data_IF_157224522283
#
_entry.id   IF_157224522283
#
_cell.length_a   1.000
_cell.length_b   1.000
_cell.length_c   1.000
_cell.angle_alpha   90.00
_cell.angle_beta   90.00
_cell.angle_gamma   90.00
#
_symmetry.space_group_name_H-M   'P 1'
#
loop_
_entity.id
_entity.type
_entity.pdbx_description
1 polymer ?
#
# COMPACT_ATOMS: atom_id res chain seq x y z
N UNK A 1 -13.25 0.80 10.85
CA UNK A 1 -12.66 0.30 11.12
C UNK A 1 -13.00 -1.27 11.36
N UNK A 2 -12.83 -1.70 12.54
CA UNK A 2 -13.44 -2.82 13.52
C UNK A 2 -14.85 -3.36 12.96
N UNK A 3 -15.36 -2.56 12.86
CA UNK A 3 -16.86 -2.77 12.19
C UNK A 3 -17.59 -2.71 10.82
N UNK A 4 -16.16 -2.74 10.09
CA UNK A 4 -15.88 -2.46 8.38
C UNK A 4 -16.81 -4.50 8.55
N UNK A 5 -17.26 -4.74 7.55
CA UNK A 5 -18.08 -6.30 6.91
C UNK A 5 -17.32 -6.28 5.49
N UNK A 6 -16.83 -7.41 5.21
CA UNK A 6 -16.08 -7.84 4.45
C UNK A 6 -16.37 -8.74 3.69
N UNK A 7 -16.36 -9.52 2.57
CA UNK A 7 -16.81 -10.64 1.83
C UNK A 7 -15.72 -11.70 2.16
N UNK A 8 -15.68 -12.38 2.62
CA UNK A 8 -14.91 -13.83 2.99
C UNK A 8 -14.97 -14.86 1.77
N UNK A 9 -13.26 -15.31 1.83
CA UNK A 9 -12.94 -16.57 0.75
C UNK A 9 -12.68 -17.66 1.38
N UNK A 10 -12.47 -18.85 0.87
CA UNK A 10 -11.57 -20.05 1.01
C UNK A 10 -10.39 -19.55 0.59
N UNK A 11 -9.86 -20.56 0.98
CA UNK A 11 -8.27 -20.42 0.20
C UNK A 11 -8.05 -20.93 -1.56
N UNK A 12 -8.97 -21.12 -2.31
CA UNK A 12 -9.35 -21.38 -3.76
C UNK A 12 -9.74 -19.92 -4.37
N UNK A 13 -10.11 -18.58 -3.34
CA UNK A 13 -10.81 -17.76 -3.60
C UNK A 13 -12.37 -17.73 -3.96
N UNK A 14 -13.10 -19.13 -4.00
CA UNK A 14 -14.48 -19.10 -3.23
C UNK A 14 -14.93 -18.42 -2.45
N UNK A 15 -15.92 -17.45 -2.54
CA UNK A 15 -16.87 -16.91 -1.49
C UNK A 15 -17.55 -17.40 -0.65
N UNK A 16 -17.52 -17.64 0.41
CA UNK A 16 -17.84 -18.52 1.77
C UNK A 16 -19.05 -17.41 2.77
N UNK A 17 -19.07 -16.40 2.34
CA UNK A 17 -19.73 -15.25 3.34
C UNK A 17 -19.21 -14.00 3.55
N UNK A 18 -19.47 -13.43 4.39
CA UNK A 18 -18.85 -12.03 4.79
C UNK A 18 -19.09 -12.19 6.38
N UNK A 19 -18.16 -11.87 6.62
CA UNK A 19 -17.39 -11.21 8.26
C UNK A 19 -17.14 -9.90 8.85
N UNK A 20 -17.15 -9.67 10.11
CA UNK A 20 -16.34 -8.14 10.45
C UNK A 20 -14.68 -8.19 10.13
N UNK A 21 -14.41 -6.94 10.09
CA UNK A 21 -12.76 -7.25 9.81
C UNK A 21 -12.15 -7.52 10.97
N UNK A 22 -13.00 -7.41 12.11
CA UNK A 22 -11.84 -8.14 13.62
C UNK A 22 -12.26 -9.74 13.45
N UNK A 23 -13.37 -9.84 12.60
CA UNK A 23 -13.37 -11.52 12.73
C UNK A 23 -12.71 -12.20 11.90
N UNK A 24 -12.54 -11.74 10.55
CA UNK A 24 -11.86 -11.66 9.68
C UNK A 24 -10.08 -12.27 10.40
N UNK A 25 -9.63 -11.20 10.53
CA UNK A 25 -8.29 -11.37 11.28
C UNK A 25 -8.26 -12.01 12.28
N UNK A 26 -9.19 -12.14 13.22
CA UNK A 26 -9.38 -13.01 14.22
C UNK A 26 -8.98 -14.90 13.67
N UNK A 27 -9.99 -15.21 12.91
CA UNK A 27 -10.16 -16.41 12.42
C UNK A 27 -9.30 -16.63 10.96
N UNK A 28 -8.30 -15.38 10.83
CA UNK A 28 -7.68 -16.05 9.20
C UNK A 28 -8.19 -16.16 8.12
N UNK A 29 -9.68 -15.66 8.08
CA UNK A 29 -10.51 -15.46 6.73
C UNK A 29 -9.57 -14.57 5.14
N UNK A 30 -9.56 -15.50 4.29
CA UNK A 30 -8.99 -14.38 3.05
C UNK A 30 -10.28 -13.82 2.82
N UNK A 31 -10.23 -12.25 2.44
CA UNK A 31 -11.00 -11.25 2.24
C UNK A 31 -9.59 -10.40 1.09
N UNK A 32 -10.49 -9.33 0.66
CA UNK A 32 -10.01 -8.48 -0.78
C UNK A 32 -9.57 -7.31 -0.37
N UNK A 33 -8.32 -6.94 -0.92
CA UNK A 33 -7.88 -5.54 -0.62
C UNK A 33 -7.65 -4.88 -1.78
N UNK A 34 -7.54 -3.60 -2.00
CA UNK A 34 -6.99 -3.30 -3.14
C UNK A 34 -5.94 -2.25 -2.44
N UNK A 35 -4.89 -2.11 -3.54
CA UNK A 35 -3.49 -1.47 -3.16
C UNK A 35 -3.41 -0.88 -4.42
N UNK A 36 -2.59 0.60 -3.87
CA UNK A 36 -1.92 1.33 -4.95
C UNK A 36 -0.42 1.44 -4.91
N UNK A 37 -0.08 1.15 -6.03
CA UNK A 37 1.80 1.86 -5.76
C UNK A 37 1.56 3.60 -6.61
N UNK A 38 2.03 4.51 -6.56
CA UNK A 38 2.11 5.83 -7.36
C UNK A 38 3.46 5.87 -7.61
N UNK A 39 3.55 5.69 -8.78
CA UNK A 39 5.14 6.61 -9.24
C UNK A 39 5.32 8.12 -10.34
N UNK A 40 6.30 8.55 -9.57
CA UNK A 40 6.48 10.12 -9.94
C UNK A 40 7.56 9.90 -11.81
N UNK A 41 6.68 9.93 -12.79
CA UNK A 41 7.07 10.18 -14.02
C UNK A 41 7.66 11.16 -14.58
N UNK A 42 7.65 12.82 -13.71
CA UNK A 42 8.23 13.87 -14.23
C UNK A 42 9.66 13.92 -14.19
N UNK A 43 10.43 12.75 -13.41
CA UNK A 43 11.88 12.98 -13.95
C UNK A 43 12.60 11.75 -14.30
N UNK A 44 13.60 11.82 -15.20
CA UNK A 44 14.77 10.99 -15.57
C UNK A 44 14.88 9.56 -14.61
N UNK A 45 15.11 9.91 -13.08
CA UNK A 45 15.15 8.96 -12.17
C UNK A 45 13.41 8.46 -11.75
N UNK A 46 12.55 7.59 -12.23
CA UNK A 46 11.80 7.33 -11.58
C UNK A 46 11.54 7.17 -10.10
N UNK A 47 10.51 7.52 -9.21
CA UNK A 47 10.47 7.37 -8.03
C UNK A 47 9.45 6.75 -7.59
N UNK A 48 9.17 5.63 -6.88
CA UNK A 48 7.90 5.35 -5.96
C UNK A 48 7.64 5.80 -5.10
N UNK A 49 6.24 6.40 -4.46
CA UNK A 49 5.48 6.50 -3.42
C UNK A 49 5.35 5.86 -2.05
N UNK A 50 5.39 5.99 -0.98
CA UNK A 50 5.30 5.30 -0.05
C UNK A 50 4.66 5.81 1.05
N UNK A 51 3.54 5.19 1.89
CA UNK A 51 3.18 6.33 2.62
C UNK A 51 3.80 5.89 4.16
N UNK A 52 3.60 6.70 4.92
CA UNK A 52 3.99 6.27 6.71
C UNK A 52 2.84 6.03 6.81
N UNK A 53 2.43 5.07 7.73
CA UNK A 53 0.99 4.96 8.39
C UNK A 53 0.82 5.94 9.76
N UNK A 54 -0.11 6.12 10.19
CA UNK A 54 -0.58 6.59 11.20
C UNK A 54 0.00 6.00 12.38
N UNK A 55 0.76 6.72 13.29
CA UNK A 55 0.45 6.48 15.15
C UNK A 55 -1.08 6.24 15.56
N UNK A 56 -1.83 6.61 15.32
CA UNK A 56 -3.67 6.24 15.50
C UNK A 56 -3.57 4.70 15.10
N UNK A 57 -3.32 4.29 14.27
CA UNK A 57 -3.54 2.99 13.35
C UNK A 57 -3.26 1.78 14.48
N UNK A 58 -4.52 1.13 14.83
CA UNK A 58 -4.34 -0.10 15.41
C UNK A 58 -3.01 -0.86 15.08
N UNK A 59 -2.97 -1.62 13.79
CA UNK A 59 -1.99 -2.46 13.27
C UNK A 59 -0.91 -1.60 12.81
N UNK A 60 0.27 -2.38 12.78
CA UNK A 60 1.25 -1.43 12.55
C UNK A 60 1.81 0.13 11.94
N UNK A 61 1.35 0.62 13.73
CA UNK A 61 1.56 2.03 13.48
C UNK A 61 2.93 2.76 13.08
N UNK A 62 3.07 3.75 12.58
CA UNK A 62 4.55 4.74 12.56
C UNK A 62 5.30 3.64 11.24
N UNK A 63 5.22 2.65 10.78
CA UNK A 63 5.73 1.42 9.60
C UNK A 63 5.49 2.36 8.03
N UNK A 64 6.33 2.24 7.06
CA UNK A 64 6.13 2.56 5.49
C UNK A 64 5.50 1.05 4.97
N UNK A 65 4.53 1.43 4.48
CA UNK A 65 3.55 0.83 3.38
C UNK A 65 3.79 1.47 2.11
N UNK A 66 2.58 0.58 1.15
CA UNK A 66 2.54 0.84 -0.51
C UNK A 66 1.86 2.19 0.09
N UNK A 67 1.52 3.12 -1.59
CA UNK A 67 1.17 4.33 -1.65
C UNK A 67 -0.46 4.62 -0.88
N UNK A 68 -1.33 4.11 -1.22
CA UNK A 68 -2.22 3.69 -0.58
C UNK A 68 -2.93 1.94 -0.39
N UNK A 69 -3.75 1.74 0.68
CA UNK A 69 -4.07 0.37 0.86
C UNK A 69 -5.51 0.47 2.10
N UNK A 70 -6.10 -0.30 1.18
CA UNK A 70 -7.86 -0.33 1.76
C UNK A 70 -8.63 -1.77 1.69
N UNK A 71 -9.51 -2.22 2.38
CA UNK A 71 -10.03 -3.43 3.03
C UNK A 71 -11.28 -2.91 1.76
N UNK A 72 -11.58 -4.09 0.56
CA UNK A 72 -13.13 -3.80 -0.23
C UNK A 72 -14.01 -4.14 0.64
N UNK A 73 -15.16 -3.52 0.80
CA UNK A 73 -16.30 -3.80 1.68
C UNK A 73 -17.38 -4.51 0.89
N UNK A 74 -17.80 -5.46 1.43
CA UNK A 74 -19.40 -6.72 1.52
C UNK A 74 -19.50 -6.16 0.22
N UNK A 75 -19.96 -5.19 -0.05
CA UNK A 75 -21.36 -4.19 -1.27
C UNK A 75 -20.36 -3.83 -2.57
N UNK A 76 -18.43 -3.88 -2.11
CA UNK A 76 -17.67 -3.05 -3.17
C UNK A 76 -17.19 -4.09 -3.97
N UNK A 77 -17.02 -3.31 -5.46
CA UNK A 77 -15.98 -4.58 -5.77
C UNK A 77 -14.30 -3.59 -6.17
N UNK A 78 -13.79 -4.39 -6.91
CA UNK A 78 -12.69 -3.77 -7.04
C UNK A 78 -12.42 -2.60 -7.53
N UNK A 79 -13.10 -2.22 -8.59
CA UNK A 79 -13.25 -0.69 -8.90
C UNK A 79 -13.77 0.80 -8.03
N UNK A 80 -14.33 -0.02 -7.07
CA UNK A 80 -14.74 1.07 -5.79
C UNK A 80 -13.73 1.20 -5.03
N UNK A 81 -13.23 0.21 -4.78
CA UNK A 81 -11.63 0.62 -4.07
C UNK A 81 -11.01 1.88 -4.71
N UNK A 82 -11.43 2.06 -5.72
CA UNK A 82 -10.02 3.98 -6.17
C UNK A 82 -10.59 5.09 -5.42
N UNK A 83 -11.48 4.78 -4.09
CA UNK A 83 -11.99 5.71 -3.63
C UNK A 83 -10.58 5.82 -2.06
N UNK A 84 -10.07 4.65 -1.75
CA UNK A 84 -9.61 4.91 -1.02
C UNK A 84 -8.14 5.80 -1.14
N UNK A 85 -8.09 6.13 -2.29
CA UNK A 85 -7.04 7.18 -3.22
C UNK A 85 -7.28 8.20 -2.21
N UNK A 86 -8.48 8.73 -2.71
CA UNK A 86 -9.19 10.54 -2.29
C UNK A 86 -9.29 10.22 -0.75
N UNK A 87 -9.60 9.16 0.23
CA UNK A 87 -9.41 9.36 1.10
C UNK A 87 -8.47 9.05 1.90
N UNK A 88 -7.25 8.58 1.79
CA UNK A 88 -6.25 8.58 2.67
C UNK A 88 -5.05 9.95 1.84
N UNK A 89 -4.96 10.34 0.76
CA UNK A 89 -3.98 10.76 0.16
C UNK A 89 -4.30 11.96 -0.31
N UNK A 90 -6.13 12.05 -0.84
CA UNK A 90 -6.60 13.51 -1.25
C UNK A 90 -6.55 13.45 -2.53
N UNK A 91 -6.05 12.71 -3.38
CA UNK A 91 -5.94 12.39 -4.85
C UNK A 91 -7.16 11.86 -5.36
N UNK A 92 -7.77 12.60 -6.20
CA UNK A 92 -8.85 12.30 -7.32
C UNK A 92 -8.04 11.72 -8.30
N UNK A 93 -8.32 9.99 -8.55
CA UNK A 93 -8.21 9.17 -9.50
C UNK A 93 -9.27 8.58 -10.01
N UNK A 94 -9.52 8.14 -11.82
CA UNK A 94 -10.51 7.11 -12.04
C UNK A 94 -9.95 5.67 -11.94
N UNK A 95 -10.84 5.02 -11.89
CA UNK A 95 -10.20 3.74 -11.80
C UNK A 95 -9.99 3.17 -13.38
N UNK A 96 -9.93 4.03 -14.13
CA UNK A 96 -9.49 3.46 -15.63
C UNK A 96 -8.30 4.51 -15.75
N UNK A 97 -7.52 5.19 -15.03
CA UNK A 97 -6.29 6.11 -15.07
C UNK A 97 -5.22 4.83 -14.34
N UNK A 98 -5.64 3.62 -13.58
CA UNK A 98 -4.67 2.75 -12.95
C UNK A 98 -4.10 1.76 -13.71
N UNK A 99 -3.01 1.36 -13.71
CA UNK A 99 -2.88 0.10 -14.89
C UNK A 99 -2.83 -1.18 -13.75
N UNK A 100 -3.36 -2.43 -13.88
CA UNK A 100 -3.83 -3.36 -13.18
C UNK A 100 -2.70 -4.04 -13.31
N UNK A 101 -1.69 -4.45 -11.76
CA UNK A 101 -0.63 -5.26 -11.77
C UNK A 101 -0.95 -6.73 -11.98
N UNK A 102 -2.55 -6.48 -11.35
CA UNK A 102 -2.57 -8.40 -10.44
C UNK A 102 -2.96 -8.38 -9.56
N UNK A 103 -3.55 -9.88 -9.12
CA UNK A 103 -4.38 -10.00 -7.93
C UNK A 103 -3.11 -11.00 -6.94
N UNK A 104 -2.61 -10.66 -6.15
CA UNK A 104 -1.41 -11.45 -5.24
C UNK A 104 -1.86 -11.54 -3.88
N UNK A 105 -1.33 -13.09 -3.42
CA UNK A 105 -1.83 -13.73 -1.78
C UNK A 105 -0.41 -13.05 -1.20
N UNK A 106 -1.05 -12.25 -0.06
CA UNK A 106 -0.80 -11.52 1.49
C UNK A 106 -1.08 -12.67 2.40
N UNK A 107 0.23 -13.20 3.60
CA UNK A 107 -0.25 -13.25 4.55
C UNK A 107 0.88 -13.20 5.73
N UNK A 108 -0.27 -12.09 6.39
CA UNK A 108 0.25 -11.63 7.67
C UNK A 108 0.39 -12.30 8.78
N UNK A 109 0.97 -13.04 9.82
CA UNK A 109 0.89 -13.46 10.78
C UNK A 109 1.52 -13.25 12.17
N UNK A 110 1.02 -12.21 12.96
CA UNK A 110 1.69 -11.64 14.59
C UNK A 110 0.78 -12.05 15.27
N UNK A 111 1.08 -12.73 16.48
CA UNK A 111 0.49 -12.74 17.70
C UNK A 111 -0.69 -13.88 17.23
N UNK A 112 -2.00 -12.81 17.77
CA UNK A 112 -3.30 -13.31 17.46
C UNK A 112 -3.72 -13.20 16.10
N UNK A 113 -3.37 -12.20 15.17
CA UNK A 113 -3.81 -11.94 14.24
C UNK A 113 -3.05 -12.59 12.90
N UNK A 114 -4.23 -12.90 12.62
CA UNK A 114 -3.63 -13.63 10.83
C UNK A 114 -4.56 -12.87 9.70
N UNK A 115 -3.76 -12.30 8.91
CA UNK A 115 -4.44 -11.16 8.09
C UNK A 115 -3.50 -11.78 6.31
N UNK A 116 -5.15 -12.36 5.91
CA UNK A 116 -5.20 -13.20 4.64
C UNK A 116 -5.71 -11.99 3.43
N UNK A 117 -4.52 -11.64 2.54
CA UNK A 117 -5.56 -11.35 1.57
C UNK A 117 -5.22 -11.22 0.34
N UNK A 118 -6.29 -11.11 -0.87
CA UNK A 118 -6.39 -11.18 -2.14
C UNK A 118 -6.19 -9.79 -2.46
N UNK A 119 -4.51 -8.78 -2.57
CA UNK A 119 -4.86 -7.92 -2.98
C UNK A 119 -4.65 -7.79 -4.13
N UNK A 120 -5.35 -6.77 -4.31
CA UNK A 120 -5.24 -6.10 -6.26
C UNK A 120 -4.50 -5.08 -6.22
N UNK A 121 -3.43 -4.98 -6.85
CA UNK A 121 -2.34 -4.52 -6.83
C UNK A 121 -2.69 -3.51 -8.34
N UNK A 122 -2.32 -2.38 -8.05
CA UNK A 122 -2.24 -1.08 -9.22
C UNK A 122 -1.30 -0.44 -9.21
N UNK A 123 -1.20 0.12 -10.10
CA UNK A 123 -0.14 1.23 -10.50
C UNK A 123 -0.43 2.40 -11.51
N UNK A 124 -0.60 3.53 -10.52
CA UNK A 124 -0.38 5.19 -10.79
C UNK A 124 0.72 5.83 -10.78
N UNK A 125 0.70 6.59 -12.63
CA UNK A 125 1.54 7.34 -12.85
C UNK A 125 0.91 8.87 -12.12
N UNK A 126 1.58 9.13 -11.31
CA UNK A 126 1.48 10.59 -10.70
C UNK A 126 1.92 11.70 -11.39
N UNK A 127 1.47 12.70 -11.64
CA UNK A 127 2.20 13.84 -12.13
C UNK A 127 2.17 14.82 -11.48
N UNK A 128 1.40 14.63 -9.85
CA UNK A 128 1.65 15.64 -8.46
C UNK A 128 2.48 15.67 -7.72
N UNK A 129 3.11 16.51 -7.30
CA UNK A 129 3.93 16.07 -6.39
C UNK A 129 3.54 16.31 -5.09
N UNK A 130 4.28 14.75 -4.24
CA UNK A 130 4.09 14.52 -3.36
C UNK A 130 3.74 15.25 -2.15
N UNK A 131 4.09 16.74 -2.33
CA UNK A 131 3.48 17.90 -1.48
C UNK A 131 2.78 18.15 -1.36
N UNK A 132 1.83 18.22 -2.43
CA UNK A 132 -0.03 18.45 -2.75
C UNK A 132 -0.52 17.37 -2.06
N UNK A 133 -0.52 16.07 -1.70
CA UNK A 133 -1.38 15.63 -0.66
C UNK A 133 -1.72 16.08 0.36
N UNK A 134 -3.29 15.54 0.58
CA UNK A 134 -3.94 16.18 1.64
C UNK A 134 -3.86 14.25 2.24
N UNK A 135 -3.21 14.65 3.35
CA UNK A 135 -3.18 12.98 3.93
C UNK A 135 -4.51 12.91 4.97
N UNK A 136 -5.16 11.86 5.46
CA UNK A 136 -6.30 11.69 6.13
C UNK A 136 -5.51 11.29 7.42
N UNK A 137 -5.34 12.01 8.16
CA UNK A 137 -4.72 11.81 9.77
C UNK A 137 -4.61 10.62 10.33
N UNK A 138 -5.64 9.81 10.32
CA UNK A 138 -5.91 8.89 10.86
C UNK A 138 -5.05 7.79 10.46
N UNK A 139 -5.11 7.68 9.08
CA UNK A 139 -4.46 7.06 8.40
C UNK A 139 -2.94 6.83 8.08
N UNK A 140 -3.26 7.92 7.38
CA UNK A 140 -1.38 8.33 6.87
C UNK A 140 -0.93 9.57 7.16
N UNK A 141 0.20 9.48 8.16
CA UNK A 141 0.80 10.66 8.41
C UNK A 141 2.22 11.11 8.44
N UNK A 142 2.34 10.46 6.88
CA UNK A 142 3.51 11.52 6.07
C UNK A 142 3.80 10.39 4.94
N UNK A 143 4.83 10.82 3.85
CA UNK A 143 4.54 10.31 2.50
C UNK A 143 6.44 10.10 2.42
N UNK A 144 6.72 9.48 1.57
CA UNK A 144 8.12 9.21 1.31
C UNK A 144 8.12 9.22 -0.39
N UNK A 145 9.22 9.46 -0.92
CA UNK A 145 9.68 8.61 -2.48
C UNK A 145 10.84 8.23 -2.29
N UNK A 146 11.11 6.88 -2.33
CA UNK A 146 12.36 6.18 -3.05
C UNK A 146 12.77 6.13 -4.36
N UNK A 147 13.49 5.53 -4.77
CA UNK A 147 14.79 5.60 -5.99
C UNK A 147 13.24 4.24 -6.94
N UNK A 148 12.70 4.20 -7.55
CA UNK A 148 11.65 2.72 -8.06
C UNK A 148 13.06 1.90 -8.56
N UNK A 149 14.55 2.18 -9.15
CA UNK A 149 15.27 0.95 -9.51
C UNK A 149 15.58 0.82 -7.75
N UNK A 150 16.04 1.23 -6.99
CA UNK A 150 16.13 1.02 -5.43
C UNK A 150 14.46 0.09 -4.76
N UNK A 151 13.78 0.54 -4.98
CA UNK A 151 12.72 -0.12 -4.43
C UNK A 151 12.56 -1.36 -5.17
N UNK A 152 12.89 -1.70 -6.24
CA UNK A 152 12.79 -3.19 -6.68
C UNK A 152 14.18 -4.04 -6.65
N UNK A 153 15.18 -3.32 -6.06
CA UNK A 153 16.36 -3.79 -5.73
C UNK A 153 16.24 -4.50 -4.22
N UNK A 154 15.64 -3.95 -3.35
CA UNK A 154 15.56 -3.51 -1.73
C UNK A 154 14.33 -5.16 -2.33
N UNK A 155 13.33 -5.27 -2.57
CA UNK A 155 12.37 -6.34 -2.15
C UNK A 155 12.78 -7.43 -3.70
N UNK A 156 13.58 -7.51 -4.34
CA UNK A 156 14.53 -8.39 -5.01
C UNK A 156 15.55 -9.18 -4.18
N UNK A 157 15.86 -8.50 -3.14
CA UNK A 157 16.94 -8.99 -2.56
C UNK A 157 18.48 -8.27 -2.82
N UNK A 158 18.86 -7.29 -3.66
CA UNK A 158 19.58 -7.05 -4.36
C UNK A 158 20.45 -6.25 -3.38
N UNK A 159 19.57 -5.21 -2.44
CA UNK A 159 20.17 -4.27 -1.45
C UNK A 159 19.20 -4.54 -0.37
N UNK A 160 19.50 -4.04 0.64
CA UNK A 160 19.28 -4.46 2.30
C UNK A 160 18.66 -2.96 3.08
N UNK A 161 19.02 -1.81 2.35
CA UNK A 161 18.69 -0.69 2.68
C UNK A 161 17.81 0.23 1.38
N UNK A 162 16.96 1.77 1.54
CA UNK A 162 16.12 2.32 0.85
C UNK A 162 16.77 3.44 1.25
N UNK A 163 17.61 4.77 0.78
CA UNK A 163 17.37 6.04 0.93
C UNK A 163 15.91 6.84 0.50
N UNK A 164 15.02 7.38 1.51
CA UNK A 164 13.63 7.98 1.66
C UNK A 164 13.69 8.76 1.89
N UNK A 165 13.27 9.90 0.82
CA UNK A 165 12.91 11.47 1.48
C UNK A 165 11.47 11.80 1.44
N UNK A 166 11.20 12.31 2.12
CA UNK A 166 9.69 12.63 2.30
C UNK A 166 9.51 13.79 3.23
N UNK A 167 7.85 13.92 3.64
CA UNK A 167 7.76 14.49 5.33
C UNK A 167 6.50 14.06 5.95
N UNK A 168 6.49 14.14 7.55
CA UNK A 168 5.86 13.72 8.16
C UNK A 168 4.80 15.01 8.48
N UNK A 169 3.56 14.92 9.13
CA UNK A 169 2.65 15.78 9.00
C UNK A 169 2.65 16.32 10.79
N UNK A 170 2.73 17.31 11.17
CA UNK A 170 2.86 17.10 12.55
C UNK A 170 0.83 17.48 13.31
N UNK A 171 0.89 17.63 14.19
CA UNK A 171 -0.14 18.21 15.24
C UNK A 171 -0.60 19.79 14.72
N UNK A 172 0.29 20.33 14.28
CA UNK A 172 -0.08 21.65 13.91
C UNK A 172 -0.36 21.69 12.28
N UNK A 173 -0.25 20.71 11.55
CA UNK A 173 -0.34 20.51 10.39
C UNK A 173 0.32 20.84 9.45
N UNK A 174 2.27 20.99 10.13
CA UNK A 174 2.73 21.19 9.31
C UNK A 174 3.23 20.26 8.58
N UNK A 175 3.81 20.19 7.41
CA UNK A 175 4.93 19.68 7.03
C UNK A 175 6.53 19.53 7.05
N UNK A 176 6.69 18.63 8.45
CA UNK A 176 8.14 18.31 8.34
C UNK A 176 9.14 17.55 7.69
N UNK A 177 10.17 17.72 6.56
CA UNK A 177 10.88 16.98 5.35
C UNK A 177 11.64 16.56 6.35
N UNK A 178 12.12 14.65 6.07
CA UNK A 178 13.04 14.00 6.31
C UNK A 178 13.75 13.36 5.22
N UNK A 179 14.77 12.78 5.65
CA UNK A 179 15.85 11.96 4.73
C UNK A 179 16.30 10.52 5.79
N UNK A 180 15.67 9.58 5.41
CA UNK A 180 15.96 8.64 6.38
C UNK A 180 16.66 7.44 5.55
N UNK A 181 17.22 6.44 6.05
CA UNK A 181 17.55 5.22 5.47
C UNK A 181 16.84 4.03 6.03
N UNK A 182 15.52 3.45 5.14
CA UNK A 182 14.78 2.50 5.94
C UNK A 182 15.46 0.78 5.77
N UNK A 183 15.29 0.25 6.32
CA UNK A 183 15.31 -0.97 6.09
C UNK A 183 14.16 -1.71 6.33
N UNK A 184 14.44 -3.26 6.28
CA UNK A 184 12.95 -4.13 6.00
C UNK A 184 11.95 -3.91 7.53
N UNK A 185 12.72 -3.80 8.71
CA UNK A 185 12.12 -3.22 10.09
C UNK A 185 11.17 -2.44 9.99
N UNK A 186 11.67 -1.14 9.00
CA UNK A 186 10.47 0.17 8.83
C UNK A 186 9.41 0.19 8.25
N UNK A 187 8.94 -1.03 7.62
CA UNK A 187 7.64 -1.74 6.76
C UNK A 187 6.90 -2.53 7.24
N UNK A 188 5.70 -2.48 6.81
CA UNK A 188 4.74 -3.44 7.24
C UNK A 188 5.12 -4.81 6.86
N UNK A 189 5.27 -6.36 7.73
CA UNK A 189 6.01 -7.36 7.19
C UNK A 189 4.80 -8.30 6.62
N UNK A 190 4.88 -7.37 5.41
CA UNK A 190 4.28 -8.36 4.51
C UNK A 190 5.08 -9.82 3.80
N UNK A 191 4.37 -10.62 3.82
CA UNK A 191 5.33 -11.74 2.80
C UNK A 191 6.45 -11.43 2.02
N UNK A 192 7.18 -12.25 2.29
CA UNK A 192 8.63 -11.90 1.44
C UNK A 192 8.37 -11.78 -0.32
N UNK A 193 7.64 -13.27 -0.46
CA UNK A 193 6.96 -13.88 -1.76
C UNK A 193 6.07 -12.61 -2.26
N UNK A 194 5.45 -12.02 -1.50
CA UNK A 194 4.24 -10.87 -1.87
C UNK A 194 5.27 -10.00 -2.13
N UNK A 195 6.05 -9.16 -1.26
CA UNK A 195 6.82 -8.35 -2.35
C UNK A 195 7.24 -8.47 -3.34
N UNK A 196 7.65 -9.42 -3.77
CA UNK A 196 8.93 -9.81 -4.87
C UNK A 196 8.27 -9.68 -6.41
N UNK A 197 7.02 -10.18 -5.78
CA UNK A 197 6.06 -10.49 -6.50
C UNK A 197 5.84 -9.40 -7.10
N UNK A 198 5.19 -8.17 -6.53
CA UNK A 198 4.92 -7.17 -6.11
C UNK A 198 6.08 -6.61 -7.13
N UNK A 199 7.29 -6.33 -6.92
CA UNK A 199 8.74 -5.75 -7.37
C UNK A 199 8.52 -6.08 -8.89
N UNK A 200 8.92 -7.03 -8.77
CA UNK A 200 8.73 -7.83 -10.54
C UNK A 200 7.29 -7.45 -11.19
N UNK A 201 6.23 -7.18 -10.85
CA UNK A 201 4.86 -7.14 -11.83
C UNK A 201 5.57 -5.57 -11.69
N UNK A 202 5.69 -4.61 -10.99
CA UNK A 202 5.98 -3.21 -10.96
C UNK A 202 7.14 -2.95 -12.57
N UNK A 203 8.23 -4.00 -12.24
CA UNK A 203 9.46 -3.53 -13.34
C UNK A 203 8.90 -4.28 -14.39
N UNK A 204 8.12 -4.96 -14.60
CA UNK A 204 7.37 -5.92 -15.89
C UNK A 204 6.46 -4.61 -16.60
N UNK A 205 5.96 -3.90 -15.89
CA UNK A 205 4.87 -3.25 -16.58
C UNK A 205 5.77 -1.64 -16.98
N UNK A 206 6.87 -1.49 -16.07
CA UNK A 206 7.68 -0.91 -16.77
C UNK A 206 8.32 -0.82 -17.92
N UNK A 207 8.72 -0.03 -18.98
CA UNK A 207 9.93 -0.35 -19.81
C UNK A 207 10.86 0.07 -19.47
N UNK A 208 11.97 -0.92 -19.73
CA UNK A 208 13.40 -0.40 -19.13
C UNK A 208 13.83 0.65 -20.01
N UNK A 209 13.99 1.69 -19.06
CA UNK A 209 14.92 2.54 -19.69
C UNK A 209 15.90 2.67 -20.34
N UNK A 210 16.28 3.15 -21.98
CA UNK A 210 17.13 2.75 -22.70
C UNK A 210 18.05 3.78 -21.88
#
# INVERSE_FOLDING_TARGET
METEVLKIFDEKGVLIGTATRKEAHEKGFWHETFQVYFIDCNQRNRSIYLQKRSHLKKDFPNLFDMTVAGHLMEQETVREGVREIEEEVGIAVKFDELAYLGQFQNIIQIDRMIDKEFSHVFLYECEKPMESFILQPEEVEGMAKVSLKDFIHFYTGKCSQLTAEGFIVEKSGEKVRYKHRLTKADFVPHAEDYFQAVANAISDYLPEEC
#
